data_IF_285007930679
#
_entry.id   IF_285007930679
#
_cell.length_a   1.000
_cell.length_b   1.000
_cell.length_c   1.000
_cell.angle_alpha   90.00
_cell.angle_beta   90.00
_cell.angle_gamma   90.00
#
_symmetry.space_group_name_H-M   'P 1'
#
loop_
_entity.id
_entity.type
_entity.pdbx_description
1 polymer ?
#
# COMPACT_ATOMS: atom_id res chain seq x y z
N UNK A 1 -12.33 -5.76 -8.87
CA UNK A 1 -13.38 -5.14 -8.74
C UNK A 1 -12.43 -4.02 -7.78
N UNK A 2 -12.98 -3.12 -7.23
CA UNK A 2 -12.47 -2.10 -6.63
C UNK A 2 -12.92 -2.09 -5.36
N UNK A 3 -12.55 -2.47 -4.22
CA UNK A 3 -13.34 -2.76 -2.49
C UNK A 3 -12.60 -1.54 -1.99
N UNK A 4 -13.29 -0.57 -1.31
CA UNK A 4 -13.20 0.39 -0.50
C UNK A 4 -14.14 0.44 0.77
N UNK A 5 -13.62 1.49 1.52
CA UNK A 5 -14.10 1.56 3.37
C UNK A 5 -14.71 3.04 2.71
N UNK A 6 -15.76 3.57 3.25
CA UNK A 6 -15.92 5.09 3.52
C UNK A 6 -16.74 5.11 4.44
N UNK A 7 -16.11 6.28 5.06
CA UNK A 7 -16.90 6.90 6.33
C UNK A 7 -16.32 7.44 7.14
N UNK A 8 -16.57 7.92 8.30
CA UNK A 8 -15.94 8.72 9.93
C UNK A 8 -14.84 7.35 9.82
N UNK A 9 -13.64 7.83 10.30
CA UNK A 9 -12.70 7.05 11.12
C UNK A 9 -12.89 6.28 12.13
N UNK A 10 -12.76 4.80 12.26
CA UNK A 10 -13.01 3.80 13.11
C UNK A 10 -14.37 3.02 12.39
N UNK A 11 -15.08 4.01 11.92
CA UNK A 11 -16.44 3.31 11.69
C UNK A 11 -16.65 3.48 10.07
N UNK A 12 -15.76 3.42 9.18
CA UNK A 12 -15.88 2.88 7.85
C UNK A 12 -17.18 1.55 7.35
N UNK A 13 -17.89 1.86 6.27
CA UNK A 13 -18.34 0.46 5.91
C UNK A 13 -17.66 0.04 3.99
N UNK A 14 -17.99 -1.50 4.01
CA UNK A 14 -18.01 -1.66 2.89
C UNK A 14 -18.79 -1.28 1.64
N UNK A 15 -17.58 -0.95 0.96
CA UNK A 15 -18.22 -0.18 -0.20
C UNK A 15 -17.38 -0.85 -1.66
N UNK A 16 -17.68 -0.60 -2.88
CA UNK A 16 -17.37 -0.92 -4.37
C UNK A 16 -17.54 0.17 -5.11
N UNK A 17 -16.52 0.36 -5.58
CA UNK A 17 -16.46 1.02 -6.73
C UNK A 17 -16.65 0.78 -8.04
N UNK A 18 -17.87 1.11 -9.07
CA UNK A 18 -17.82 0.32 -10.15
C UNK A 18 -17.48 1.29 -11.32
N UNK A 19 -17.86 0.43 -12.55
CA UNK A 19 -17.87 0.92 -13.46
C UNK A 19 -17.83 2.40 -14.38
N UNK A 20 -19.52 2.30 -13.58
CA UNK A 20 -19.70 3.88 -14.09
C UNK A 20 -19.32 5.07 -12.86
N UNK A 21 -18.41 5.05 -12.07
CA UNK A 21 -17.78 5.60 -10.85
C UNK A 21 -18.72 6.31 -9.78
N UNK A 22 -19.36 4.99 -9.69
CA UNK A 22 -20.92 5.04 -8.78
C UNK A 22 -20.20 4.26 -7.36
N UNK A 23 -20.38 5.00 -6.00
CA UNK A 23 -19.89 4.10 -4.63
C UNK A 23 -20.85 3.38 -4.25
N UNK A 24 -21.25 1.82 -4.00
CA UNK A 24 -22.47 0.85 -4.37
C UNK A 24 -21.70 0.42 -2.68
N UNK A 25 -23.10 0.29 -2.00
CA UNK A 25 -22.85 -0.29 -0.75
C UNK A 25 -23.17 -1.80 -0.61
N UNK A 26 -21.69 -2.07 0.31
CA UNK A 26 -21.44 -3.37 0.25
C UNK A 26 -22.61 -4.37 1.91
N UNK A 27 -22.86 -3.63 2.84
CA UNK A 27 -23.44 -3.67 4.18
C UNK A 27 -24.53 -5.04 4.01
N UNK A 28 -25.17 -5.00 3.35
CA UNK A 28 -25.75 -6.39 2.98
C UNK A 28 -25.42 -7.53 2.65
N UNK A 29 -23.88 -7.69 1.99
CA UNK A 29 -23.49 -8.99 1.89
C UNK A 29 -22.43 -8.71 2.48
N UNK A 30 -21.63 -8.37 3.07
CA UNK A 30 -20.22 -8.31 4.08
C UNK A 30 -20.26 -7.17 5.59
N UNK A 31 -19.91 -7.53 6.02
CA UNK A 31 -19.74 -6.24 7.53
C UNK A 31 -18.39 -5.91 6.99
N UNK A 32 -17.16 -6.06 6.88
CA UNK A 32 -16.69 -5.05 6.18
C UNK A 32 -15.63 -5.68 5.29
N UNK A 33 -14.84 -5.20 5.07
CA UNK A 33 -13.61 -5.49 3.96
C UNK A 33 -12.14 -5.99 4.96
N UNK A 34 -12.12 -7.73 5.04
CA UNK A 34 -11.42 -8.18 5.84
C UNK A 34 -10.79 -9.48 5.68
N UNK A 35 -9.89 -10.26 6.32
CA UNK A 35 -9.42 -11.34 5.81
C UNK A 35 -10.77 -12.19 5.49
N UNK A 36 -12.06 -12.47 6.73
CA UNK A 36 -12.62 -13.11 6.49
C UNK A 36 -12.98 -12.92 5.12
N UNK A 37 -13.27 -11.79 4.60
CA UNK A 37 -13.76 -11.32 3.60
C UNK A 37 -12.90 -11.83 2.28
N UNK A 38 -12.00 -11.81 2.52
CA UNK A 38 -10.98 -12.18 1.31
C UNK A 38 -10.51 -12.98 1.01
N UNK A 39 -11.09 -14.09 2.04
CA UNK A 39 -10.77 -15.51 1.93
C UNK A 39 -11.92 -16.37 1.81
N UNK A 40 -13.16 -15.58 2.11
CA UNK A 40 -14.72 -16.49 1.28
C UNK A 40 -14.26 -16.04 -0.33
N UNK A 41 -14.29 -17.00 -1.16
CA UNK A 41 -14.50 -17.10 -2.72
C UNK A 41 -15.70 -17.17 -3.13
N UNK A 42 -17.09 -17.47 -2.13
CA UNK A 42 -18.50 -17.42 -2.51
C UNK A 42 -18.76 -16.03 -2.17
N UNK A 43 -18.21 -15.28 -1.64
CA UNK A 43 -18.78 -13.70 -0.79
C UNK A 43 -18.32 -13.08 -1.59
N UNK A 44 -17.01 -13.49 -2.72
CA UNK A 44 -16.35 -12.33 -3.27
C UNK A 44 -17.41 -12.91 -4.45
N UNK A 45 -17.56 -13.54 -5.13
CA UNK A 45 -18.60 -14.09 -6.30
C UNK A 45 -19.88 -13.09 -5.92
N UNK A 46 -20.72 -13.74 -5.11
CA UNK A 46 -21.97 -13.17 -4.43
C UNK A 46 -21.30 -11.27 -4.93
N UNK A 47 -20.50 -10.93 -4.49
CA UNK A 47 -20.24 -9.62 -4.41
C UNK A 47 -20.04 -9.22 -5.95
N UNK A 48 -19.12 -10.32 -6.69
CA UNK A 48 -19.37 -10.06 -8.56
C UNK A 48 -20.37 -10.19 -9.16
N UNK A 49 -21.45 -10.59 -8.88
CA UNK A 49 -22.65 -10.89 -9.47
C UNK A 49 -23.73 -10.10 -8.95
N UNK A 50 -23.96 -9.20 -7.99
CA UNK A 50 -24.46 -8.36 -7.54
C UNK A 50 -23.97 -7.23 -8.65
N UNK A 51 -22.52 -6.63 -8.03
CA UNK A 51 -22.40 -5.63 -9.16
C UNK A 51 -22.78 -5.82 -10.51
N UNK A 52 -22.45 -7.09 -11.22
CA UNK A 52 -22.56 -7.14 -12.59
C UNK A 52 -24.45 -6.67 -13.05
N UNK A 53 -25.06 -7.47 -12.41
CA UNK A 53 -26.16 -7.46 -12.31
C UNK A 53 -27.03 -6.19 -11.62
N UNK A 54 -26.36 -4.92 -11.21
CA UNK A 54 -26.51 -3.60 -10.84
C UNK A 54 -27.09 -3.47 -9.88
N UNK A 55 -27.31 -4.95 -8.85
CA UNK A 55 -28.63 -4.81 -7.72
C UNK A 55 -28.05 -4.16 -6.61
N UNK A 56 -26.95 -3.56 -6.39
CA UNK A 56 -26.01 -3.00 -5.21
C UNK A 56 -26.65 -1.65 -5.31
N UNK A 57 -27.25 -1.21 -4.21
CA UNK A 57 -27.50 0.48 -3.67
C UNK A 57 -26.59 1.21 -3.55
N UNK A 58 -27.19 2.35 -4.37
CA UNK A 58 -25.92 3.37 -4.28
C UNK A 58 -25.94 4.08 -3.05
N UNK A 59 -24.28 3.97 -2.59
CA UNK A 59 -24.33 5.17 -1.54
C UNK A 59 -24.44 6.60 -1.78
N UNK A 60 -25.52 7.37 -1.38
CA UNK A 60 -25.62 8.92 -1.32
C UNK A 60 -24.29 9.21 -0.44
N UNK A 61 -23.83 10.31 -1.23
CA UNK A 61 -22.32 11.56 -0.90
C UNK A 61 -21.59 11.50 -1.35
N UNK A 62 -21.27 12.07 -2.22
CA UNK A 62 -19.97 12.74 -2.87
C UNK A 62 -18.94 13.21 -2.29
N UNK A 63 -18.89 13.00 -0.66
CA UNK A 63 -17.79 13.94 0.35
C UNK A 63 -17.59 12.80 1.38
N UNK A 64 -17.87 11.87 1.15
CA UNK A 64 -17.45 10.28 2.11
C UNK A 64 -16.07 10.71 2.29
N UNK A 65 -15.74 10.50 3.29
CA UNK A 65 -14.36 10.29 3.32
C UNK A 65 -13.91 8.74 3.12
N UNK A 66 -13.07 8.89 2.26
CA UNK A 66 -12.18 7.22 2.06
C UNK A 66 -11.07 7.08 3.45
N UNK A 67 -11.42 5.57 3.92
CA UNK A 67 -10.70 4.96 4.66
C UNK A 67 -9.69 3.88 4.01
N UNK A 68 -8.77 3.59 4.80
CA UNK A 68 -8.04 2.45 4.39
C UNK A 68 -8.85 1.18 3.64
N UNK A 69 -8.52 0.51 2.84
CA UNK A 69 -9.28 -0.38 1.94
C UNK A 69 -9.23 -1.96 2.92
N UNK A 70 -9.14 -1.98 4.21
CA UNK A 70 -9.04 -3.08 4.91
C UNK A 70 -9.05 -2.53 6.47
N UNK A 71 -10.48 -2.96 6.69
CA UNK A 71 -11.39 -3.05 8.20
C UNK A 71 -10.27 -3.75 9.46
N UNK A 72 -9.08 -4.41 8.72
CA UNK A 72 -8.41 -5.53 9.18
C UNK A 72 -6.90 -5.96 9.25
N UNK A 73 -6.09 -4.94 9.57
CA UNK A 73 -4.85 -5.84 8.64
C UNK A 73 -3.98 -6.58 9.98
N UNK A 74 -3.41 -8.06 9.46
CA UNK A 74 -2.69 -8.84 10.15
C UNK A 74 -1.44 -8.01 11.13
N UNK A 75 -0.67 -8.02 9.44
CA UNK A 75 0.67 -8.06 9.79
C UNK A 75 1.51 -6.67 8.45
N UNK A 76 2.18 -6.03 8.21
CA UNK A 76 2.52 -5.14 7.32
C UNK A 76 4.11 -5.36 7.05
N UNK A 77 4.46 -6.68 6.28
CA UNK A 77 6.25 -6.67 5.37
C UNK A 77 6.39 -5.76 4.66
N UNK A 78 7.42 -5.53 4.95
CA UNK A 78 8.13 -4.13 3.60
C UNK A 78 9.21 -4.59 3.14
N UNK A 79 9.56 -4.69 2.14
CA UNK A 79 11.28 -4.91 1.06
C UNK A 79 11.63 -4.11 0.68
N UNK A 80 12.73 -4.04 1.09
CA UNK A 80 13.90 -3.06 1.34
C UNK A 80 14.73 -2.98 0.33
N UNK A 81 15.07 -2.22 -0.41
CA UNK A 81 15.84 -1.92 -1.23
C UNK A 81 15.65 -2.87 -3.11
N UNK A 82 14.35 -2.53 -3.32
CA UNK A 82 13.81 -3.66 -4.31
C UNK A 82 13.38 -3.09 -5.36
N UNK A 83 14.37 -1.82 -5.93
CA UNK A 83 14.49 -1.66 -7.19
C UNK A 83 15.51 -1.23 -7.70
N UNK A 84 16.58 -1.84 -9.07
CA UNK A 84 17.48 -1.26 -9.04
C UNK A 84 17.68 0.07 -9.56
N UNK A 85 16.86 0.68 -9.94
CA UNK A 85 17.41 2.70 -9.96
C UNK A 85 17.90 2.75 -8.64
N UNK A 86 16.68 2.27 -7.55
CA UNK A 86 16.80 3.57 -6.11
C UNK A 86 17.95 2.90 -5.71
N UNK A 87 18.48 1.02 -6.01
CA UNK A 87 19.74 1.09 -5.01
C UNK A 87 21.03 1.89 -5.99
N UNK A 88 21.01 2.10 -7.60
CA UNK A 88 21.65 2.82 -7.83
C UNK A 88 21.81 3.99 -7.44
N UNK A 89 20.81 4.77 -7.32
CA UNK A 89 20.53 6.37 -6.77
C UNK A 89 20.94 6.50 -5.18
N UNK A 90 20.86 5.48 -4.26
CA UNK A 90 21.26 5.38 -3.13
C UNK A 90 22.86 5.03 -2.87
N UNK A 91 23.56 4.63 -3.96
CA UNK A 91 24.62 3.57 -3.92
C UNK A 91 25.28 2.81 -3.19
N UNK A 92 23.91 1.80 -2.56
CA UNK A 92 23.68 0.98 -2.36
C UNK A 92 23.73 -0.57 -3.18
N UNK A 93 24.45 -1.41 -2.61
CA UNK A 93 24.80 -2.62 -3.20
C UNK A 93 23.32 -3.41 -3.56
N UNK A 94 23.18 -3.98 -4.95
CA UNK A 94 21.73 -4.66 -5.08
C UNK A 94 21.86 -5.95 -4.16
N UNK A 95 21.07 -6.16 -3.43
CA UNK A 95 20.75 -7.39 -2.31
C UNK A 95 20.58 -8.43 -3.26
N UNK A 96 20.92 -9.28 -2.48
CA UNK A 96 21.33 -11.00 -2.93
C UNK A 96 19.93 -11.57 -2.38
N UNK A 97 19.35 -11.09 -1.57
CA UNK A 97 17.84 -12.00 -1.13
C UNK A 97 17.10 -10.35 -0.90
N UNK A 98 15.85 -11.01 -0.32
CA UNK A 98 14.59 -9.43 0.01
C UNK A 98 14.95 -9.33 1.08
N UNK A 99 15.51 -8.04 1.67
CA UNK A 99 15.31 -7.42 2.99
C UNK A 99 14.26 -6.78 3.26
N UNK A 100 13.87 -7.78 4.64
CA UNK A 100 12.11 -8.11 5.25
C UNK A 100 12.66 -6.63 6.40
N UNK A 101 11.87 -5.75 6.76
CA UNK A 101 11.34 -5.08 8.17
C UNK A 101 9.53 -5.08 8.03
N UNK A 102 9.19 -4.63 8.74
CA UNK A 102 7.97 -4.31 9.38
C UNK A 102 7.36 -2.85 9.32
N UNK A 103 6.61 -2.70 9.33
CA UNK A 103 5.09 -1.72 9.83
C UNK A 103 4.17 -2.32 10.75
N UNK A 104 3.84 -1.49 11.76
CA UNK A 104 2.39 -1.83 12.70
C UNK A 104 1.14 -1.44 11.49
N UNK A 105 0.19 -2.28 11.90
CA UNK A 105 -1.02 -1.95 11.78
C UNK A 105 -1.74 -0.70 11.95
N UNK A 106 -1.36 -0.13 12.73
CA UNK A 106 -1.46 0.95 13.49
C UNK A 106 -1.43 1.61 13.11
N UNK A 107 -0.30 1.93 11.89
CA UNK A 107 0.23 3.41 11.17
C UNK A 107 -0.70 2.97 9.75
N UNK A 108 -1.14 2.63 10.04
CA UNK A 108 -2.28 2.96 8.48
C UNK A 108 -3.15 3.83 8.89
N UNK A 109 -3.42 4.81 7.26
CA UNK A 109 -5.07 5.55 7.43
C UNK A 109 -5.31 5.64 6.26
N UNK A 110 -5.96 6.26 5.77
CA UNK A 110 -7.39 6.81 4.56
C UNK A 110 -6.36 6.93 3.46
N UNK A 111 -6.06 6.92 2.27
CA UNK A 111 -5.52 7.81 1.08
C UNK A 111 -5.36 9.09 0.97
N UNK A 112 -6.58 10.11 1.85
CA UNK A 112 -6.13 11.41 1.55
C UNK A 112 -6.27 11.63 3.56
N UNK A 113 -5.71 10.93 4.14
CA UNK A 113 -5.56 11.31 5.98
C UNK A 113 -4.37 12.17 5.58
N UNK A 114 -4.14 13.11 6.84
CA UNK A 114 -3.35 13.79 7.06
C UNK A 114 -2.03 12.94 7.55
N UNK A 115 -0.93 12.74 7.04
CA UNK A 115 0.44 12.51 7.53
C UNK A 115 0.78 13.27 8.64
N UNK A 116 1.61 12.91 9.87
CA UNK A 116 2.02 13.23 10.94
C UNK A 116 3.59 13.42 11.26
N UNK A 117 4.43 14.63 10.85
CA UNK A 117 5.86 14.83 11.08
C UNK A 117 6.27 14.35 12.44
N UNK A 118 6.99 13.24 12.67
CA UNK A 118 7.11 12.69 14.45
C UNK A 118 7.52 14.23 14.33
N UNK A 119 7.98 14.50 16.26
CA UNK A 119 8.24 15.11 17.02
C UNK A 119 9.90 15.34 16.80
N UNK A 120 10.51 16.22 16.75
CA UNK A 120 11.85 16.76 16.62
C UNK A 120 12.36 15.64 15.22
N UNK A 121 11.80 15.56 14.26
CA UNK A 121 11.47 14.61 13.31
C UNK A 121 12.59 16.04 12.35
N UNK A 122 13.85 15.82 11.27
CA UNK A 122 14.09 16.56 10.30
C UNK A 122 14.06 15.74 9.16
N UNK A 123 13.88 14.52 9.18
CA UNK A 123 14.37 13.80 7.89
C UNK A 123 13.45 13.20 6.84
N UNK A 124 11.74 13.02 7.47
CA UNK A 124 10.74 12.95 6.89
C UNK A 124 10.59 12.71 5.21
N UNK A 125 10.65 11.40 4.74
CA UNK A 125 10.81 11.34 3.45
C UNK A 125 9.22 10.14 3.06
N UNK A 126 9.44 10.32 1.52
CA UNK A 126 8.23 9.93 0.41
C UNK A 126 8.64 8.76 -0.03
N UNK A 127 7.50 7.76 -0.07
CA UNK A 127 8.52 6.42 -0.94
C UNK A 127 7.22 5.55 -1.37
N UNK A 128 6.52 5.49 -3.10
CA UNK A 128 5.44 5.29 -3.63
C UNK A 128 5.90 3.98 -3.48
N UNK A 129 5.01 2.90 -2.94
CA UNK A 129 5.13 1.40 -3.29
C UNK A 129 3.54 0.56 -3.59
N UNK A 130 4.22 -0.42 -4.38
CA UNK A 130 2.97 -1.37 -4.83
C UNK A 130 2.26 -2.09 -3.54
N UNK A 131 1.47 -2.11 -2.73
CA UNK A 131 1.00 -2.79 -1.78
C UNK A 131 0.42 -4.28 -2.66
N UNK A 132 0.93 -5.21 -1.71
CA UNK A 132 0.51 -6.69 -2.31
C UNK A 132 -0.65 -7.31 -1.02
N UNK A 133 -1.83 -7.77 -1.33
CA UNK A 133 -2.89 -7.59 -0.05
C UNK A 133 -3.02 -9.40 -0.32
N UNK A 134 -2.83 -10.30 0.88
CA UNK A 134 -3.22 -11.15 0.85
C UNK A 134 -4.53 -11.92 1.09
N UNK A 135 -4.92 -13.03 0.28
CA UNK A 135 -6.19 -13.58 0.04
C UNK A 135 -6.64 -15.02 0.58
N UNK A 136 -5.46 -15.89 1.33
CA UNK A 136 -5.72 -17.24 1.56
C UNK A 136 -4.29 -16.82 2.61
N UNK A 137 -4.67 -18.07 3.26
CA UNK A 137 -3.11 -18.39 4.25
C UNK A 137 -2.13 -19.31 3.44
N UNK A 138 -1.27 -18.60 3.33
CA UNK A 138 0.20 -18.84 2.73
C UNK A 138 1.48 -19.11 3.36
N UNK A 139 1.82 -20.28 3.88
CA UNK A 139 3.01 -20.58 4.28
C UNK A 139 4.18 -21.79 3.16
N UNK A 140 5.39 -21.58 3.29
CA UNK A 140 6.38 -22.61 2.61
C UNK A 140 5.87 -22.26 1.23
N UNK A 141 5.26 -21.64 0.08
CA UNK A 141 4.98 -21.32 -0.87
C UNK A 141 6.00 -22.57 -1.63
N UNK A 142 5.61 -23.33 -2.73
CA UNK A 142 6.45 -24.18 -2.85
C UNK A 142 6.90 -23.30 -5.05
N UNK A 143 6.24 -22.78 -4.87
CA UNK A 143 6.63 -22.08 -6.43
C UNK A 143 6.23 -20.40 -6.46
N UNK A 144 6.33 -19.94 -7.47
CA UNK A 144 5.81 -18.89 -7.79
C UNK A 144 4.30 -18.65 -8.16
N UNK A 145 3.78 -19.53 -8.60
CA UNK A 145 2.44 -19.67 -9.05
C UNK A 145 1.68 -19.51 -7.68
N UNK A 146 1.80 -21.01 -6.76
CA UNK A 146 1.37 -20.96 -5.41
C UNK A 146 1.14 -19.64 -5.01
N UNK A 147 1.99 -19.03 -4.84
CA UNK A 147 2.40 -17.51 -4.02
C UNK A 147 1.56 -16.38 -4.63
N UNK A 148 1.50 -16.12 -6.57
CA UNK A 148 0.62 -15.26 -6.58
C UNK A 148 -0.70 -16.11 -6.35
N UNK A 149 -1.58 -16.96 -6.77
CA UNK A 149 -2.44 -17.47 -6.39
C UNK A 149 -2.89 -17.63 -4.87
N UNK A 150 -1.97 -16.80 -3.95
CA UNK A 150 -2.55 -16.53 -2.59
C UNK A 150 -2.50 -14.97 -2.85
N UNK A 151 -2.74 -14.29 -3.49
CA UNK A 151 -2.89 -12.71 -3.68
C UNK A 151 -4.47 -12.27 -4.02
N UNK A 152 -4.95 -11.66 -3.00
CA UNK A 152 -6.64 -10.73 -2.96
C UNK A 152 -6.14 -10.28 -4.39
N UNK A 153 -5.03 -9.07 -4.27
CA UNK A 153 -4.95 -7.90 -5.36
C UNK A 153 -4.44 -7.04 -4.59
N UNK A 154 -4.04 -5.67 -5.19
CA UNK A 154 -2.99 -4.56 -4.94
C UNK A 154 -4.01 -3.23 -4.70
N UNK A 155 -3.15 -2.47 -4.02
CA UNK A 155 -3.66 -1.18 -4.13
C UNK A 155 -2.07 -0.52 -3.72
N UNK A 156 -2.58 1.16 -3.82
CA UNK A 156 -1.23 1.95 -3.83
C UNK A 156 -0.85 2.12 -1.76
N UNK A 157 0.10 2.04 -1.72
CA UNK A 157 0.93 2.63 -0.33
C UNK A 157 2.07 3.51 -0.48
N UNK A 158 1.78 4.46 0.90
CA UNK A 158 2.84 5.28 0.81
C UNK A 158 3.71 4.70 2.22
N UNK A 159 4.94 4.11 1.41
CA UNK A 159 5.94 4.02 3.32
C UNK A 159 6.73 5.11 3.69
N UNK A 160 5.79 6.36 4.44
CA UNK A 160 6.37 7.25 4.78
C UNK A 160 7.48 6.61 5.75
N UNK A 161 8.78 7.27 5.73
CA UNK A 161 10.08 7.24 6.53
C UNK A 161 10.38 8.24 7.27
N UNK A 162 10.90 7.68 8.87
CA UNK A 162 12.21 9.03 9.27
C UNK A 162 13.44 8.67 9.27
N UNK A 163 14.24 9.21 8.26
CA UNK A 163 15.58 8.56 8.13
C UNK A 163 16.33 8.83 9.00
N UNK A 164 16.13 10.03 9.64
CA UNK A 164 17.05 9.99 11.02
C UNK A 164 16.85 8.76 12.05
N UNK A 165 15.69 8.14 12.51
CA UNK A 165 15.12 7.47 13.11
C UNK A 165 15.56 6.36 12.72
N UNK A 166 15.29 5.70 11.06
CA UNK A 166 15.84 4.48 10.63
C UNK A 166 17.09 3.83 10.76
N UNK A 167 18.30 5.36 10.40
CA UNK A 167 19.37 4.66 10.00
C UNK A 167 20.34 5.41 11.07
N UNK A 168 20.14 6.51 11.55
CA UNK A 168 21.11 7.08 12.81
C UNK A 168 20.76 6.75 14.28
N UNK A 169 20.05 5.65 14.60
CA UNK A 169 19.65 5.27 15.81
C UNK A 169 19.91 3.99 15.90
N UNK A 170 21.11 3.14 15.46
CA UNK A 170 21.85 1.92 15.47
C UNK A 170 21.59 1.42 14.27
N UNK A 171 20.13 1.48 13.04
CA UNK A 171 20.25 0.91 12.06
C UNK A 171 19.26 0.20 11.92
N UNK A 172 18.32 0.46 13.23
CA UNK A 172 16.89 -0.79 13.60
C UNK A 172 16.12 0.33 12.23
N UNK A 173 15.70 -0.29 11.36
CA UNK A 173 14.81 0.13 10.50
C UNK A 173 13.54 1.04 10.86
N UNK A 174 12.57 -0.39 11.75
CA UNK A 174 11.35 -0.04 12.10
C UNK A 174 11.11 1.02 13.41
N UNK A 175 12.24 1.84 13.59
CA UNK A 175 12.27 3.02 14.36
C UNK A 175 11.46 4.26 13.64
N UNK A 176 12.21 4.46 12.19
CA UNK A 176 11.29 5.09 11.39
C UNK A 176 10.51 4.96 10.15
N UNK A 177 9.97 3.79 10.29
CA UNK A 177 9.00 3.77 9.03
C UNK A 177 7.46 3.32 10.69
N UNK A 178 7.62 2.94 11.51
CA UNK A 178 6.33 2.59 12.50
C UNK A 178 6.13 4.28 13.26
N UNK A 179 6.19 5.66 13.06
CA UNK A 179 6.08 6.47 13.08
C UNK A 179 4.25 6.56 12.51
N UNK A 180 3.17 7.39 13.60
CA UNK A 180 1.98 7.45 13.04
C UNK A 180 1.56 7.95 12.07
N UNK A 181 0.71 7.68 11.56
CA UNK A 181 0.17 7.59 9.90
C UNK A 181 0.63 7.39 8.97
N UNK A 182 1.99 6.75 9.30
CA UNK A 182 3.33 6.06 8.49
C UNK A 182 2.93 5.70 7.44
N UNK A 183 1.43 5.17 6.92
CA UNK A 183 1.00 4.00 5.71
C UNK A 183 0.11 4.37 5.41
N UNK A 184 -0.53 5.44 5.02
CA UNK A 184 -1.31 5.78 4.19
C UNK A 184 -1.48 4.36 2.71
N UNK A 185 -2.53 4.04 2.44
CA UNK A 185 -3.13 2.69 2.08
C UNK A 185 -4.18 2.63 1.35
N UNK A 186 -4.56 2.91 -0.06
CA UNK A 186 -5.72 3.07 -0.80
C UNK A 186 -5.72 3.70 -2.24
N UNK A 187 -6.83 4.41 -2.49
CA UNK A 187 -8.04 4.33 -2.19
C UNK A 187 -8.63 3.27 -2.10
N UNK A 188 -8.48 2.01 -2.81
CA UNK A 188 -9.15 0.76 -3.12
C UNK A 188 -8.24 -0.64 -2.91
N UNK A 189 -8.66 -1.40 -2.65
CA UNK A 189 -7.99 -2.72 -2.89
C UNK A 189 -8.61 -3.13 -4.22
N UNK A 190 -8.02 -3.28 -5.66
CA UNK A 190 -8.37 -3.52 -7.03
C UNK A 190 -7.87 -5.14 -6.44
N UNK A 191 -9.00 -5.82 -6.84
CA UNK A 191 -8.71 -7.41 -7.32
C UNK A 191 -7.67 -7.88 -7.91
N UNK A 192 -7.26 -9.03 -8.00
CA UNK A 192 -5.72 -9.64 -8.89
C UNK A 192 -6.24 -9.44 -10.21
N UNK A 193 -7.44 -9.84 -10.15
CA UNK A 193 -7.86 -10.52 -11.54
C UNK A 193 -7.92 -9.20 -12.20
N UNK A 194 -8.02 -8.11 -12.09
CA UNK A 194 -8.08 -6.50 -12.65
C UNK A 194 -6.76 -6.24 -13.33
N UNK A 195 -6.20 -6.63 -12.34
CA UNK A 195 -4.09 -6.56 -13.13
C UNK A 195 -3.90 -7.77 -13.57
N UNK A 196 -3.50 -7.90 -14.91
CA UNK A 196 -3.04 -8.57 -15.21
C UNK A 196 -1.49 -9.03 -15.17
N UNK A 197 -0.69 -8.45 -14.80
CA UNK A 197 0.90 -8.10 -14.41
C UNK A 197 1.00 -6.93 -13.46
N UNK A 198 1.47 -7.44 -12.39
CA UNK A 198 1.83 -6.23 -11.57
C UNK A 198 3.20 -5.93 -11.66
N UNK A 199 3.96 -6.43 -12.58
CA UNK A 199 5.28 -6.01 -13.07
C UNK A 199 5.34 -5.18 -14.59
N UNK A 200 4.29 -4.48 -15.21
CA UNK A 200 4.28 -3.85 -15.72
C UNK A 200 3.37 -2.47 -15.34
N UNK A 201 3.23 -2.04 -14.14
CA UNK A 201 2.48 -0.99 -13.44
C UNK A 201 3.50 0.52 -13.33
N UNK A 202 3.30 1.25 -13.98
CA UNK A 202 3.48 2.56 -13.68
C UNK A 202 3.55 3.25 -12.09
N UNK A 203 4.74 4.10 -11.58
CA UNK A 203 4.62 4.14 -10.11
C UNK A 203 5.05 6.15 -10.32
N UNK A 204 4.31 6.77 -9.75
CA UNK A 204 4.55 7.80 -9.74
C UNK A 204 4.05 8.93 -8.38
N UNK A 205 5.29 9.92 -7.67
CA UNK A 205 4.55 10.80 -6.85
C UNK A 205 5.12 11.86 -6.78
N UNK A 206 4.21 12.61 -6.37
CA UNK A 206 4.60 14.44 -6.59
C UNK A 206 4.54 14.53 -5.31
N UNK A 207 5.97 15.73 -4.66
CA UNK A 207 5.66 16.91 -3.35
C UNK A 207 5.37 18.28 -3.82
N UNK A 208 4.24 18.74 -3.20
CA UNK A 208 3.94 20.47 -3.67
C UNK A 208 3.58 20.29 -5.26
N UNK A 209 3.17 19.34 -6.18
CA UNK A 209 2.88 19.40 -7.85
C UNK A 209 4.06 18.84 -8.43
N UNK A 210 5.28 19.33 -7.70
CA UNK A 210 6.73 18.58 -8.24
C UNK A 210 6.84 17.31 -8.31
N UNK A 211 7.06 16.23 -9.42
CA UNK A 211 7.32 15.12 -9.70
C UNK A 211 9.22 14.71 -8.87
N UNK A 212 8.74 14.06 -8.27
CA UNK A 212 9.80 13.31 -7.40
C UNK A 212 10.01 11.79 -7.73
N UNK A 213 9.28 10.85 -8.16
CA UNK A 213 9.64 10.08 -8.14
C UNK A 213 8.55 9.68 -9.55
N UNK A 214 9.33 9.11 -10.52
CA UNK A 214 8.59 8.12 -11.92
C UNK A 214 9.09 7.23 -12.70
N UNK A 215 8.48 5.97 -12.13
CA UNK A 215 8.97 4.66 -11.75
C UNK A 215 8.48 3.84 -12.21
N UNK A 216 9.04 2.21 -12.44
CA UNK A 216 7.63 1.17 -12.92
C UNK A 216 8.31 -0.04 -12.50
N UNK A 217 7.31 -1.29 -11.65
CA UNK A 217 7.26 -2.10 -10.93
C UNK A 217 8.85 -3.32 -12.45
N UNK A 218 8.56 -2.86 -13.19
CA UNK A 218 9.40 -3.64 -14.20
C UNK A 218 11.20 -3.43 -13.62
N UNK A 219 11.16 -2.81 -12.59
CA UNK A 219 12.40 -2.16 -11.86
C UNK A 219 12.52 -2.83 -11.30
N UNK A 220 11.58 -3.61 -10.52
CA UNK A 220 11.94 -4.38 -9.22
C UNK A 220 13.14 -5.37 -9.38
N UNK A 221 13.93 -5.71 -8.16
CA UNK A 221 15.10 -6.59 -7.85
C UNK A 221 14.05 -7.73 -7.93
N UNK A 222 13.12 -8.20 -7.14
CA UNK A 222 12.43 -9.24 -6.87
C UNK A 222 11.10 -9.36 -7.34
N UNK A 223 10.40 -9.85 -8.29
CA UNK A 223 9.23 -9.76 -8.93
C UNK A 223 8.30 -9.65 -7.47
N UNK A 224 6.73 -9.70 -7.69
CA UNK A 224 6.06 -9.64 -6.88
C UNK A 224 5.81 -11.39 -5.86
N UNK A 225 5.98 -12.17 -7.48
CA UNK A 225 5.56 -13.62 -7.44
C UNK A 225 6.68 -13.97 -6.26
N UNK A 226 7.98 -13.84 -6.48
CA UNK A 226 8.97 -14.17 -5.97
C UNK A 226 9.16 -13.60 -4.35
N UNK A 227 8.74 -12.18 -4.24
CA UNK A 227 8.96 -11.63 -2.94
C UNK A 227 7.81 -12.38 -1.68
N UNK A 228 6.33 -12.26 -2.38
CA UNK A 228 5.60 -13.74 -1.48
C UNK A 228 5.71 -14.78 -1.01
N UNK A 229 5.98 -15.39 -2.34
CA UNK A 229 7.22 -16.97 -2.31
C UNK A 229 8.09 -16.63 -0.98
N UNK A 230 9.38 -15.95 -0.76
CA UNK A 230 9.99 -15.90 -0.37
C UNK A 230 9.99 -15.25 1.52
N UNK A 231 8.78 -14.15 1.56
CA UNK A 231 8.45 -13.71 2.86
C UNK A 231 7.33 -15.30 3.55
N UNK A 232 6.55 -16.04 2.48
CA UNK A 232 5.98 -17.49 3.27
C UNK A 232 7.32 -18.44 3.67
N UNK A 233 8.40 -18.26 3.39
CA UNK A 233 9.70 -19.54 4.00
C UNK A 233 9.95 -18.85 5.85
N UNK A 234 9.35 -17.62 6.11
CA UNK A 234 9.97 -16.96 7.22
C UNK A 234 8.39 -16.80 8.22
N UNK A 235 7.86 -16.48 7.79
CA UNK A 235 6.15 -16.61 8.58
C UNK A 235 4.81 -16.90 7.65
N UNK A 236 4.21 -17.25 8.01
CA UNK A 236 3.10 -17.43 7.70
C UNK A 236 1.86 -16.49 7.19
N UNK A 237 1.38 -16.16 5.84
CA UNK A 237 0.58 -14.97 5.90
C UNK A 237 -0.33 -15.33 5.35
N UNK A 238 -1.59 -14.41 6.14
CA UNK A 238 -2.80 -14.77 6.75
C UNK A 238 -3.52 -13.82 5.88
N UNK A 239 -5.08 -13.76 5.24
CA UNK A 239 -5.67 -13.44 4.40
C UNK A 239 -6.08 -11.70 5.20
N UNK A 240 -5.62 -10.69 4.50
CA UNK A 240 -5.49 -9.12 5.09
C UNK A 240 -4.38 -8.84 4.97
N UNK A 241 -3.04 -9.72 5.19
CA UNK A 241 -1.72 -9.29 5.59
C UNK A 241 -1.65 -8.56 4.19
N UNK A 242 -0.52 -7.48 4.64
CA UNK A 242 -0.09 -6.50 3.28
C UNK A 242 1.44 -6.72 3.14
N UNK A 243 1.57 -6.95 1.97
CA UNK A 243 3.16 -6.98 1.61
C UNK A 243 3.19 -4.96 1.04
N UNK A 244 3.97 -4.40 1.49
CA UNK A 244 4.77 -3.21 0.83
C UNK A 244 6.07 -4.10 0.12
N UNK A 245 6.18 -3.41 -1.39
CA UNK A 245 7.02 -4.33 -2.61
C UNK A 245 8.55 -3.26 -2.45
N UNK A 246 8.42 -2.13 -2.04
CA UNK A 246 9.88 -1.29 -2.28
C UNK A 246 9.24 -0.14 -3.38
N UNK A 247 10.03 1.10 -3.29
CA UNK A 247 9.89 1.80 -4.06
C UNK A 247 10.84 2.05 -4.81
N UNK A 248 10.96 2.85 -6.12
CA UNK A 248 11.45 3.29 -7.35
C UNK A 248 12.51 4.49 -6.48
N UNK A 249 13.59 4.48 -7.45
CA UNK A 249 14.52 6.31 -7.31
C UNK A 249 13.36 7.43 -7.07
N UNK A 250 13.51 8.31 -6.58
CA UNK A 250 13.57 10.08 -6.71
C UNK A 250 13.10 10.01 -5.14
N UNK A 251 13.52 9.44 -3.40
CA UNK A 251 12.86 9.38 -2.58
C UNK A 251 14.13 10.62 -2.33
N UNK A 252 13.81 11.61 -1.01
CA UNK A 252 14.61 13.00 -0.76
C UNK A 252 15.80 11.93 -0.17
N UNK A 253 15.74 11.10 0.28
CA UNK A 253 17.68 10.59 0.96
C UNK A 253 18.86 10.10 -0.35
N UNK A 254 18.21 10.09 -1.61
CA UNK A 254 18.75 9.93 -2.83
C UNK A 254 19.38 11.18 -3.26
N UNK A 255 18.71 12.48 -3.11
CA UNK A 255 18.73 13.43 -3.59
C UNK A 255 20.37 14.71 -2.80
N UNK A 256 20.85 15.36 -4.06
CA UNK A 256 21.72 16.06 -3.05
C UNK A 256 21.39 16.73 -1.77
N UNK A 257 22.45 17.33 -1.33
CA UNK A 257 22.34 17.97 -0.23
C UNK A 257 21.98 19.81 -0.82
N UNK A 258 21.40 20.48 0.01
CA UNK A 258 20.48 20.44 1.03
C UNK A 258 19.43 19.29 0.74
N UNK A 259 18.95 18.16 1.57
CA UNK A 259 17.98 17.01 1.02
C UNK A 259 16.34 17.78 1.18
N UNK A 260 15.61 17.63 0.21
CA UNK A 260 14.01 17.73 0.34
C UNK A 260 13.15 17.19 1.09
N UNK A 261 14.05 17.09 2.29
CA UNK A 261 12.82 16.12 3.55
C UNK A 261 11.06 17.19 3.82
N UNK A 262 10.24 16.28 3.42
CA UNK A 262 9.12 16.77 4.33
C UNK A 262 8.91 17.83 5.37
N UNK A 263 7.73 18.28 5.57
CA UNK A 263 8.01 19.10 7.02
C UNK A 263 6.18 19.63 7.01
N UNK A 264 5.97 19.69 7.85
CA UNK A 264 4.40 20.26 7.84
C UNK A 264 3.91 21.48 6.58
N UNK A 265 3.32 21.46 6.46
CA UNK A 265 2.50 22.40 5.41
C UNK A 265 2.35 21.76 3.96
N UNK A 266 3.94 20.35 3.72
CA UNK A 266 3.58 19.69 2.42
C UNK A 266 2.44 19.47 2.19
N UNK A 267 2.18 18.70 0.36
CA UNK A 267 1.39 18.09 -0.06
C UNK A 267 2.01 16.90 -0.94
N UNK A 268 1.83 15.30 -0.51
CA UNK A 268 2.51 14.47 -1.16
C UNK A 268 1.19 13.95 -2.01
N UNK A 269 1.15 13.81 -3.18
CA UNK A 269 0.67 13.12 -4.19
C UNK A 269 1.19 11.84 -5.06
N UNK A 270 0.79 10.67 -4.89
CA UNK A 270 0.88 9.47 -5.39
C UNK A 270 -0.01 8.62 -6.13
N UNK A 271 0.69 8.00 -7.17
CA UNK A 271 -0.52 7.24 -7.80
C UNK A 271 0.41 6.07 -8.69
N UNK A 272 -0.34 4.66 -8.37
CA UNK A 272 -0.22 3.62 -9.69
C UNK A 272 -1.48 3.43 -10.32
N UNK A 273 -0.70 3.02 -11.84
CA UNK A 273 -1.01 2.76 -13.00
C UNK A 273 -2.57 1.62 -12.57
N UNK A 274 -3.58 1.73 -13.03
CA UNK A 274 -4.87 1.20 -12.77
C UNK A 274 -5.17 0.90 -11.32
N UNK A 275 -4.82 1.65 -9.87
CA UNK A 275 -4.70 0.96 -8.68
C UNK A 275 -5.40 2.56 -8.42
N UNK A 276 -4.96 3.31 -8.76
CA UNK A 276 -5.56 4.90 -7.81
C UNK A 276 -4.58 5.98 -7.92
N UNK A 277 -5.49 7.11 -7.40
CA UNK A 277 -4.15 8.06 -6.70
C UNK A 277 -4.73 8.61 -4.99
N UNK A 278 -3.68 9.03 -4.34
CA UNK A 278 -3.58 9.23 -2.84
C UNK A 278 -2.78 10.68 -3.02
N UNK A 279 -3.78 11.59 -1.41
CA UNK A 279 -3.43 13.11 -1.18
C UNK A 279 -3.11 13.15 0.15
N UNK A 280 -2.04 13.16 0.40
CA UNK A 280 -1.85 13.60 1.69
C UNK A 280 -1.41 15.16 2.03
N UNK A 281 -1.92 15.39 3.20
CA UNK A 281 -1.70 17.04 4.03
C UNK A 281 -0.86 16.24 5.00
N UNK A 282 0.60 16.65 5.47
CA UNK A 282 1.32 16.62 6.19
C UNK A 282 1.14 17.59 7.32
N UNK A 283 1.36 17.33 8.61
CA UNK A 283 0.97 18.21 10.14
C UNK A 283 2.46 17.99 10.76
N UNK A 284 2.47 18.94 11.99
CA UNK A 284 3.22 18.40 13.02
C UNK A 284 2.15 17.49 13.92
N UNK A 285 3.51 16.29 14.46
CA UNK A 285 2.31 15.35 16.00
C UNK A 285 2.37 16.26 16.82
#
# INVERSE_FOLDING_TARGET
MKLLRVGPAGAERPALLDQDGTLRDLSALTPDIDGPLLADTDALTRIRTAAADGTLPALDGADLRVGPPLGRIGKIVCIGLNYHDHARETGAAVPEEPILFMKAPDTVVGPDDTVLVPRGSLKTDWEVELAVVIGRELRYAADEAEALAAVAGYAVSHDVSERAFQIERGGQWDKGKNCETFNPLGPWLVTADEIPDPQALGLRLWVNGDLKQDGTTAEQIFPVAEVVRYVSQFMTLYPGDVINTGTPAGVALGRPEPKPYLRAGDVVELEIEGLGHQRQSLKDA
#
